data_IF_289462098239
#
_entry.id   IF_289462098239
#
_cell.length_a   1.000
_cell.length_b   1.000
_cell.length_c   1.000
_cell.angle_alpha   90.00
_cell.angle_beta   90.00
_cell.angle_gamma   90.00
#
_symmetry.space_group_name_H-M   'P 1'
#
loop_
_entity.id
_entity.type
_entity.pdbx_description
1 polymer ?
#
# COMPACT_ATOMS: atom_id res chain seq x y z
N UNK A 1 22.76 -1.23 -11.34
CA UNK A 1 21.34 -0.94 -11.91
C UNK A 1 20.31 -0.73 -10.19
N UNK A 2 20.77 0.77 -9.80
CA UNK A 2 21.10 0.51 -7.90
C UNK A 2 20.00 1.69 -7.74
N UNK A 3 19.41 0.60 -6.49
CA UNK A 3 18.89 1.90 -6.09
C UNK A 3 19.24 3.01 -4.64
N UNK A 4 19.25 4.41 -5.37
CA UNK A 4 19.37 5.40 -4.22
C UNK A 4 18.73 4.95 -3.06
N UNK A 5 17.74 4.34 -2.74
CA UNK A 5 17.36 4.08 -1.81
C UNK A 5 15.20 2.82 -2.11
N UNK A 6 15.44 2.35 -1.01
CA UNK A 6 13.91 1.44 -0.90
C UNK A 6 12.56 2.09 -0.06
N UNK A 7 11.31 1.65 -0.64
CA UNK A 7 9.99 2.28 0.05
C UNK A 7 9.82 1.37 1.21
N UNK A 8 8.89 1.79 2.22
CA UNK A 8 8.69 0.90 3.06
C UNK A 8 7.61 -0.16 2.76
N UNK A 9 6.72 0.21 1.76
CA UNK A 9 5.82 -0.85 1.19
C UNK A 9 6.84 -0.71 -0.11
N UNK A 10 7.36 -1.89 -0.46
CA UNK A 10 7.51 -2.29 -1.89
C UNK A 10 7.11 -3.04 -2.65
N UNK A 11 6.94 -2.63 -3.97
CA UNK A 11 5.66 -3.38 -5.02
C UNK A 11 6.91 -4.01 -6.05
N UNK A 12 6.85 -4.69 -6.38
CA UNK A 12 7.97 -5.71 -7.00
C UNK A 12 6.78 -6.41 -8.48
N UNK A 13 7.17 -5.60 -9.91
CA UNK A 13 6.16 -6.37 -10.86
C UNK A 13 7.09 -6.70 -11.61
N UNK A 14 6.49 -8.15 -11.96
CA UNK A 14 6.79 -8.97 -12.78
C UNK A 14 6.54 -9.08 -14.27
N UNK A 15 7.66 -8.28 -15.31
CA UNK A 15 7.44 -8.03 -16.18
C UNK A 15 7.12 -9.42 -17.38
N UNK A 16 6.03 -10.11 -16.75
CA UNK A 16 5.58 -11.22 -18.12
C UNK A 16 4.99 -11.01 -19.36
N UNK A 17 4.37 -10.01 -19.65
CA UNK A 17 4.11 -10.15 -20.90
C UNK A 17 4.67 -9.07 -21.56
N UNK A 18 4.77 -9.72 -23.02
CA UNK A 18 5.70 -9.33 -24.29
C UNK A 18 5.11 -8.91 -25.39
N UNK A 19 5.05 -7.77 -25.85
CA UNK A 19 4.10 -7.54 -26.61
C UNK A 19 4.87 -7.00 -28.32
N UNK A 20 5.27 -8.22 -28.88
CA UNK A 20 6.40 -8.25 -30.29
C UNK A 20 4.95 -7.98 -31.33
N UNK A 21 5.23 -7.39 -32.84
CA UNK A 21 4.24 -7.40 -34.28
C UNK A 21 3.92 -8.77 -34.75
N UNK A 22 4.67 -9.67 -33.79
CA UNK A 22 4.16 -11.74 -34.67
C UNK A 22 3.63 -12.15 -33.51
N UNK A 23 4.02 -12.20 -32.16
CA UNK A 23 3.50 -12.91 -31.21
C UNK A 23 3.33 -12.42 -29.47
N UNK A 24 2.12 -12.36 -29.24
CA UNK A 24 1.92 -11.93 -27.84
C UNK A 24 2.03 -13.14 -26.96
N UNK A 25 2.61 -13.29 -25.59
CA UNK A 25 2.83 -14.09 -25.12
C UNK A 25 3.31 -13.66 -23.39
N UNK A 26 3.20 -14.76 -22.62
CA UNK A 26 3.29 -14.58 -21.14
C UNK A 26 4.18 -15.14 -21.05
N UNK A 27 5.44 -14.47 -20.39
CA UNK A 27 6.18 -15.31 -19.60
C UNK A 27 6.13 -15.90 -18.58
N UNK A 28 5.54 -17.35 -18.57
CA UNK A 28 5.19 -18.25 -17.54
C UNK A 28 6.26 -19.18 -16.72
N UNK A 29 8.12 -18.36 -17.06
CA UNK A 29 9.16 -18.67 -15.94
C UNK A 29 9.04 -18.88 -14.21
N UNK A 30 9.11 -19.89 -13.26
CA UNK A 30 8.68 -19.98 -12.37
C UNK A 30 9.99 -19.08 -11.52
N UNK A 31 9.64 -17.70 -10.97
CA UNK A 31 10.18 -16.67 -10.31
C UNK A 31 10.18 -16.99 -8.92
N UNK A 32 11.51 -17.51 -8.16
CA UNK A 32 10.92 -18.00 -6.69
C UNK A 32 11.67 -16.30 -5.85
N UNK A 33 11.00 -16.24 -4.98
CA UNK A 33 10.71 -14.75 -4.30
C UNK A 33 10.30 -15.30 -2.78
N UNK A 34 11.40 -14.94 -1.74
CA UNK A 34 10.83 -15.06 -0.09
C UNK A 34 9.83 -14.40 0.38
N UNK A 35 9.02 -15.50 1.06
CA UNK A 35 7.84 -14.98 1.65
C UNK A 35 7.96 -14.06 3.19
N UNK A 36 9.39 -14.02 3.60
CA UNK A 36 9.58 -13.19 4.74
C UNK A 36 11.25 -13.10 4.98
N UNK A 37 12.00 -12.29 4.91
CA UNK A 37 13.18 -12.04 5.37
C UNK A 37 14.35 -11.35 3.95
N UNK A 38 13.17 -10.77 2.83
CA UNK A 38 13.66 -10.10 1.32
C UNK A 38 14.76 -9.22 1.62
N UNK A 39 16.27 -9.41 2.03
CA UNK A 39 17.08 -8.09 2.44
C UNK A 39 17.36 -7.67 0.63
N UNK A 40 17.09 -5.81 0.84
CA UNK A 40 16.93 -5.26 -0.41
C UNK A 40 18.55 -4.65 -0.03
N UNK A 41 19.40 -4.44 1.49
CA UNK A 41 20.29 -4.04 1.14
C UNK A 41 21.72 -4.04 0.54
N UNK A 42 21.62 -4.76 -0.71
CA UNK A 42 22.87 -5.23 -1.68
C UNK A 42 22.60 -4.24 -2.48
N UNK A 43 21.27 -4.36 -2.95
CA UNK A 43 21.06 -3.46 -4.07
C UNK A 43 20.86 -1.67 -3.39
N UNK A 44 20.16 -1.28 -2.66
CA UNK A 44 21.01 -0.17 -1.75
C UNK A 44 21.89 1.05 -2.06
N UNK A 45 22.23 2.13 -3.00
CA UNK A 45 23.60 2.68 -2.21
C UNK A 45 23.58 3.43 -1.25
N UNK A 46 22.40 4.23 -0.70
CA UNK A 46 22.73 5.39 0.09
C UNK A 46 23.18 4.48 2.01
N UNK A 47 23.97 4.76 2.40
CA UNK A 47 24.28 3.96 3.96
C UNK A 47 22.76 4.18 4.96
N UNK A 48 22.59 5.36 4.82
CA UNK A 48 21.17 5.75 5.74
C UNK A 48 20.07 4.72 5.51
N UNK A 49 19.63 4.74 4.29
CA UNK A 49 18.31 3.84 3.73
C UNK A 49 18.85 2.45 3.28
N UNK A 50 20.00 2.02 3.41
CA UNK A 50 20.55 0.30 3.35
C UNK A 50 19.71 -0.13 5.11
N UNK A 51 20.28 0.18 5.91
CA UNK A 51 19.84 0.05 7.11
C UNK A 51 18.56 -0.91 7.47
N UNK A 52 18.00 -2.37 7.97
CA UNK A 52 16.95 -2.97 7.92
C UNK A 52 16.28 -2.35 6.69
N UNK A 53 16.82 -2.75 5.60
CA UNK A 53 16.35 -2.96 4.44
C UNK A 53 15.42 -3.92 3.94
N UNK A 54 14.83 -4.65 4.96
CA UNK A 54 14.70 -6.28 4.88
C UNK A 54 13.24 -6.18 5.06
N UNK A 55 12.12 -7.18 4.33
CA UNK A 55 11.13 -7.34 3.69
C UNK A 55 10.42 -8.28 4.22
N UNK A 56 9.04 -8.38 4.42
CA UNK A 56 8.50 -9.70 4.33
C UNK A 56 6.89 -9.61 3.72
N UNK A 57 6.36 -10.28 2.90
CA UNK A 57 5.39 -10.31 1.70
C UNK A 57 4.49 -10.18 2.61
N UNK A 58 3.56 -9.46 2.28
CA UNK A 58 1.58 -9.30 2.96
C UNK A 58 0.71 -9.98 1.53
N UNK A 59 1.50 -9.91 0.34
CA UNK A 59 0.46 -10.31 -0.95
C UNK A 59 1.48 -10.32 -2.04
N UNK A 60 0.18 -11.24 -2.88
CA UNK A 60 0.46 -11.28 -3.97
C UNK A 60 -0.22 -10.86 -5.19
N UNK A 61 -0.68 -10.55 -6.18
CA UNK A 61 -1.41 -10.67 -7.13
C UNK A 61 -0.90 -11.66 -8.39
N UNK A 62 -1.56 -12.48 -8.52
CA UNK A 62 -1.78 -13.43 -9.63
C UNK A 62 -2.21 -13.37 -11.35
N UNK A 63 -1.55 -13.44 -11.71
CA UNK A 63 -2.49 -13.98 -13.11
C UNK A 63 -2.46 -15.38 -13.79
N UNK A 64 -3.58 -15.97 -14.54
CA UNK A 64 -3.92 -17.33 -15.04
C UNK A 64 -4.04 -17.15 -16.63
N UNK A 65 -3.79 -17.89 -17.28
CA UNK A 65 -4.46 -17.67 -18.52
C UNK A 65 -3.26 -16.62 -19.45
N UNK A 66 -3.75 -16.04 -20.63
CA UNK A 66 -3.11 -15.05 -21.74
C UNK A 66 -3.20 -13.79 -22.14
N UNK A 67 -2.90 -13.48 -22.95
CA UNK A 67 -2.70 -11.87 -23.42
C UNK A 67 -4.32 -11.58 -24.07
N UNK A 68 -4.50 -12.68 -24.83
CA UNK A 68 -6.22 -12.67 -25.10
C UNK A 68 -7.16 -13.09 -23.94
N UNK A 69 -6.81 -12.88 -22.84
CA UNK A 69 -7.94 -13.35 -21.52
C UNK A 69 -7.04 -14.14 -20.49
N UNK A 70 -7.30 -13.88 -19.85
CA UNK A 70 -6.89 -14.39 -18.21
C UNK A 70 -7.43 -13.87 -16.99
N UNK A 71 -7.65 -14.46 -15.84
CA UNK A 71 -8.02 -14.40 -14.86
C UNK A 71 -6.96 -13.85 -13.32
N UNK A 72 -7.96 -13.09 -12.76
CA UNK A 72 -6.59 -12.59 -11.48
C UNK A 72 -7.03 -13.12 -10.07
N UNK A 73 -6.69 -13.60 -9.37
CA UNK A 73 -6.93 -14.08 -8.00
C UNK A 73 -5.65 -13.31 -7.45
N UNK A 74 -6.33 -13.38 -6.17
CA UNK A 74 -4.80 -12.77 -4.76
C UNK A 74 -4.45 -13.46 -4.09
N UNK A 75 -3.18 -13.53 -3.38
CA UNK A 75 -3.19 -14.36 -2.39
C UNK A 75 -2.61 -13.05 -1.27
N UNK A 76 -3.16 -13.11 0.26
CA UNK A 76 -3.26 -12.20 0.71
C UNK A 76 -2.59 -12.31 2.47
N UNK A 77 -2.15 -12.16 3.30
CA UNK A 77 -1.79 -12.07 4.69
C UNK A 77 -2.49 -11.31 5.78
N UNK A 78 -3.67 -11.90 6.71
CA UNK A 78 -4.14 -11.19 7.29
C UNK A 78 -3.27 -10.86 8.24
N UNK A 79 -3.56 -9.02 8.78
CA UNK A 79 -2.19 -8.60 9.87
C UNK A 79 -2.53 -8.95 11.34
N UNK A 80 -4.19 -9.44 10.93
CA UNK A 80 -4.09 -9.43 13.07
C UNK A 80 -4.46 -10.69 13.06
N UNK A 81 -4.39 -11.82 12.38
CA UNK A 81 -4.17 -13.26 12.56
C UNK A 81 -3.05 -13.88 11.99
N UNK A 82 -2.23 -13.13 11.14
CA UNK A 82 -0.88 -13.85 10.37
C UNK A 82 -1.29 -14.48 9.63
N UNK A 83 -2.30 -15.59 9.50
CA UNK A 83 -2.47 -15.98 8.11
C UNK A 83 -2.92 -15.51 6.74
N UNK A 84 -2.89 -16.36 5.76
CA UNK A 84 -2.59 -16.37 4.47
C UNK A 84 -3.96 -16.73 4.04
N UNK A 85 -4.77 -15.93 3.12
CA UNK A 85 -5.80 -16.63 2.50
C UNK A 85 -5.75 -16.42 0.83
N UNK A 86 -6.32 -17.23 -0.03
CA UNK A 86 -6.47 -16.97 -1.58
C UNK A 86 -7.81 -16.21 -1.61
N UNK A 87 -7.93 -15.03 -2.56
CA UNK A 87 -8.85 -14.39 -2.80
C UNK A 87 -9.30 -14.16 -4.44
N UNK A 88 -10.57 -14.95 -4.63
CA UNK A 88 -11.12 -15.44 -6.11
C UNK A 88 -12.26 -15.48 -6.19
N UNK A 89 -12.45 -13.55 -7.02
CA UNK A 89 -13.36 -12.95 -7.02
C UNK A 89 -14.42 -12.65 -5.50
N UNK A 90 -15.34 -13.89 -5.51
CA UNK A 90 -16.39 -13.59 -4.09
C UNK A 90 -15.92 -14.81 -3.16
N UNK A 91 -15.04 -15.77 -3.77
CA UNK A 91 -14.18 -16.68 -2.59
C UNK A 91 -13.23 -16.41 -1.69
N UNK A 92 -12.99 -17.02 -0.85
CA UNK A 92 -11.99 -16.36 -0.12
C UNK A 92 -11.63 -18.09 1.03
N UNK A 93 -10.32 -18.34 0.72
CA UNK A 93 -9.97 -19.58 0.79
C UNK A 93 -8.54 -19.55 1.78
N UNK A 94 -8.52 -19.97 3.07
CA UNK A 94 -7.19 -19.92 4.10
C UNK A 94 -6.14 -20.86 3.60
N UNK A 95 -4.99 -20.76 3.27
CA UNK A 95 -3.95 -21.31 2.88
C UNK A 95 -2.93 -22.16 3.67
N UNK A 96 -3.04 -23.01 3.96
CA UNK A 96 -2.44 -23.51 5.51
C UNK A 96 -0.95 -24.05 5.19
N UNK A 97 -0.42 -23.81 3.65
CA UNK A 97 1.32 -24.23 3.21
C UNK A 97 1.33 -22.99 2.09
N UNK A 98 1.93 -21.86 2.74
CA UNK A 98 2.24 -20.67 2.38
C UNK A 98 3.33 -20.78 1.38
N UNK A 99 4.49 -21.70 1.27
CA UNK A 99 5.18 -21.78 0.05
C UNK A 99 4.62 -22.33 -0.76
N UNK A 100 2.97 -23.18 -1.45
CA UNK A 100 2.45 -23.33 -2.38
C UNK A 100 2.25 -22.00 -3.12
N UNK A 101 1.89 -20.64 -2.89
CA UNK A 101 1.96 -19.47 -3.23
C UNK A 101 3.04 -19.43 -4.10
N UNK A 102 3.93 -19.70 -4.31
CA UNK A 102 5.74 -19.88 -4.99
C UNK A 102 4.87 -20.26 -6.83
N UNK A 103 4.42 -19.54 -7.70
CA UNK A 103 3.76 -20.23 -8.45
C UNK A 103 4.48 -19.16 -9.45
N UNK A 104 4.03 -19.86 -11.21
CA UNK A 104 3.99 -19.13 -12.12
C UNK A 104 3.08 -18.27 -12.30
N UNK A 105 2.41 -18.11 -12.09
CA UNK A 105 0.62 -17.27 -11.77
C UNK A 105 1.29 -15.67 -10.78
N UNK A 106 2.18 -15.79 -10.09
CA UNK A 106 2.59 -14.47 -9.35
C UNK A 106 3.23 -13.22 -10.50
N UNK A 107 2.61 -12.30 -10.00
CA UNK A 107 2.41 -11.63 -10.82
C UNK A 107 3.11 -9.81 -10.29
N UNK A 108 2.05 -9.42 -9.86
CA UNK A 108 3.18 -8.06 -8.68
C UNK A 108 2.55 -8.99 -6.87
N UNK A 109 4.08 -8.82 -5.93
CA UNK A 109 4.66 -9.16 -4.94
C UNK A 109 4.68 -8.30 -4.33
N UNK A 110 3.83 -7.95 -3.07
CA UNK A 110 3.41 -6.74 -1.99
C UNK A 110 4.37 -7.50 -1.16
N UNK A 111 5.39 -6.21 -0.84
CA UNK A 111 6.47 -6.70 0.54
C UNK A 111 5.93 -5.58 1.54
N UNK A 112 6.04 -5.53 2.79
CA UNK A 112 6.18 -4.28 3.74
C UNK A 112 7.65 -4.64 4.47
N UNK A 113 8.13 -3.94 4.62
CA UNK A 113 9.87 -3.46 5.36
C UNK A 113 8.97 -3.60 7.36
N UNK A 114 10.17 -4.68 7.85
CA UNK A 114 10.06 -4.97 9.13
C UNK A 114 9.75 -3.88 9.86
N UNK A 115 11.03 -2.94 9.67
CA UNK A 115 10.91 -1.32 10.38
C UNK A 115 10.69 -0.63 9.09
N UNK A 116 9.90 0.29 9.35
CA UNK A 116 9.74 1.30 8.35
C UNK A 116 10.45 2.77 8.94
N UNK A 117 10.70 3.16 8.38
CA UNK A 117 11.80 4.03 7.90
C UNK A 117 10.63 5.23 8.96
N UNK A 118 11.58 5.70 10.23
CA UNK A 118 11.01 6.97 11.02
C UNK A 118 10.21 7.88 9.64
N UNK A 119 8.74 8.29 9.80
CA UNK A 119 8.17 9.19 9.39
C UNK A 119 9.18 10.61 10.27
N UNK A 120 10.23 10.97 9.76
CA UNK A 120 10.60 12.78 9.95
C UNK A 120 9.44 13.12 9.11
N UNK A 121 8.03 13.37 9.98
CA UNK A 121 7.15 14.09 9.81
C UNK A 121 7.33 15.34 9.51
N UNK A 122 7.50 15.70 8.10
CA UNK A 122 7.42 17.31 8.10
C UNK A 122 6.11 18.03 8.32
N UNK A 123 6.07 18.37 9.42
CA UNK A 123 4.91 18.65 10.24
C UNK A 123 4.46 20.09 10.09
N UNK A 124 4.70 20.46 9.11
CA UNK A 124 3.77 21.55 8.54
C UNK A 124 2.70 22.10 9.03
N UNK A 125 2.45 22.09 10.30
CA UNK A 125 1.41 22.18 11.44
C UNK A 125 0.29 23.63 10.71
N UNK A 126 -0.79 22.72 10.16
CA UNK A 126 -1.65 23.62 9.24
C UNK A 126 -2.21 24.60 10.95
N UNK A 127 -1.68 25.55 11.29
CA UNK A 127 -2.09 26.32 12.18
C UNK A 127 -3.37 26.90 11.52
N UNK A 128 -4.15 26.52 11.91
CA UNK A 128 -6.05 27.14 11.14
C UNK A 128 -6.09 28.00 12.46
N UNK A 129 -6.17 29.69 12.10
CA UNK A 129 -6.23 30.88 12.63
C UNK A 129 -7.66 30.49 13.42
N UNK A 130 -7.69 30.85 14.73
CA UNK A 130 -8.93 31.04 15.49
C UNK A 130 -9.89 31.88 14.62
N UNK A 131 -10.95 31.81 14.28
CA UNK A 131 -12.21 32.63 13.62
C UNK A 131 -12.67 33.06 14.62
N UNK A 132 -12.02 34.47 14.06
CA UNK A 132 -12.34 35.54 14.80
C UNK A 132 -13.70 36.16 14.67
N UNK A 133 -14.90 36.23 16.01
CA UNK A 133 -15.78 36.51 15.74
C UNK A 133 -16.54 37.16 15.24
N UNK A 134 -17.07 37.58 14.00
CA UNK A 134 -18.05 38.29 13.21
C UNK A 134 -18.73 39.04 14.19
N UNK A 135 -18.68 40.44 14.70
CA UNK A 135 -20.09 40.94 15.31
C UNK A 135 -20.52 41.55 14.17
N UNK A 136 -22.12 41.06 13.83
CA UNK A 136 -22.67 42.10 12.84
C UNK A 136 -23.50 43.10 13.98
N UNK A 137 -23.76 44.34 13.29
CA UNK A 137 -24.21 45.53 14.06
C UNK A 137 -25.95 45.68 12.78
N UNK A 138 -26.53 46.59 13.87
CA UNK A 138 -27.75 47.10 13.10
C UNK A 138 -29.12 45.68 14.27
N UNK A 139 -30.18 46.51 14.28
CA UNK A 139 -30.73 47.54 14.56
C UNK A 139 -31.76 47.08 13.02
N UNK A 140 -33.16 47.87 13.08
CA UNK A 140 -34.07 48.41 14.35
C UNK A 140 -35.76 48.39 13.96
N UNK A 141 -36.75 49.13 15.50
CA UNK A 141 -36.73 49.55 16.34
C UNK A 141 -37.48 48.95 17.16
N UNK A 142 -37.19 50.10 19.10
CA UNK A 142 -38.48 50.46 19.77
C UNK A 142 -39.55 49.97 20.08
N UNK A 143 -39.88 50.48 21.34
CA UNK A 143 -41.21 50.15 22.54
C UNK A 143 -41.07 49.33 23.48
N UNK A 144 -41.10 49.66 24.93
CA UNK A 144 -41.92 50.62 25.41
C UNK A 144 -41.19 51.05 26.53
N UNK A 145 -41.76 52.11 27.68
CA UNK A 145 -41.70 52.20 28.70
C UNK A 145 -41.97 51.00 30.27
N UNK A 146 -41.66 51.04 31.71
CA UNK A 146 -42.13 50.68 32.26
C UNK A 146 -41.49 50.63 33.63
N UNK A 147 -41.96 51.24 34.70
CA UNK A 147 -41.11 51.07 35.75
C UNK A 147 -41.69 49.87 36.58
N UNK A 148 -41.12 49.44 37.79
CA UNK A 148 -40.61 49.81 38.79
C UNK A 148 -39.78 49.32 39.79
N UNK A 149 -39.04 49.67 40.98
CA UNK A 149 -38.53 49.38 42.24
C UNK A 149 -38.68 48.09 42.89
N UNK A 150 -37.86 47.58 43.35
CA UNK A 150 -37.72 46.62 45.10
C UNK A 150 -37.71 45.54 44.75
#
# INVERSE_FOLDING_TARGET
MDLWSSPDLLIIHLKRFSYTRQWRDRINTLVYFPLEGLDMSPWVVSDEHKRDAVYDLYGISNHMGGMGGGHYTAYAKNLENGKWYELDDSRTTEIHEPDSMISSAAYVLYYKRRKPREMKHRASRVVIPDSKSVKTKGGISQLTDGQQKD
#
